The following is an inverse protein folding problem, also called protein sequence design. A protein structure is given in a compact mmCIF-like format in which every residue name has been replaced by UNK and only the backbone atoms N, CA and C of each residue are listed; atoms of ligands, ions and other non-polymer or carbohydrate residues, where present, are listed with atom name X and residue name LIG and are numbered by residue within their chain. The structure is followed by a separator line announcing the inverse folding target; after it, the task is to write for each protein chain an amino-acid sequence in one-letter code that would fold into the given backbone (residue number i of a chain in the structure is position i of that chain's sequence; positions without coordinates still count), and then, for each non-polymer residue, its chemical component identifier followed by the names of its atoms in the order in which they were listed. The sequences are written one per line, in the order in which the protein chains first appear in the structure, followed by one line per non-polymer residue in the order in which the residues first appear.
data_IF_018413291989
#
_entry.id   IF_018413291989
#
_cell.length_a   1.000
_cell.length_b   1.000
_cell.length_c   1.000
_cell.angle_alpha   90.00
_cell.angle_beta   90.00
_cell.angle_gamma   90.00
#
_symmetry.space_group_name_H-M   'P 1'
#
loop_
_entity.id
_entity.type
_entity.pdbx_description
1 polymer ?
#
# COMPACT_ATOMS: atom_id res chain seq x y z
N UNK A 1 -5.99 5.68 5.69
CA UNK A 1 -6.44 7.33 5.32
C UNK A 1 -7.86 7.67 5.74
N UNK A 2 -8.27 8.62 6.14
CA UNK A 2 -9.37 8.80 6.91
C UNK A 2 -11.01 9.38 5.54
N UNK A 3 -11.30 8.28 4.94
CA UNK A 3 -12.49 8.44 4.31
C UNK A 3 -13.28 9.79 4.51
N UNK A 4 -13.56 10.93 3.51
CA UNK A 4 -14.04 12.09 3.69
C UNK A 4 -15.88 11.85 3.09
N UNK A 5 -16.35 11.61 3.99
CA UNK A 5 -18.14 11.96 3.72
C UNK A 5 -18.63 12.98 3.93
N UNK A 6 -20.11 13.37 4.03
CA UNK A 6 -20.91 14.01 4.00
C UNK A 6 -20.78 14.64 5.78
N UNK A 7 -20.70 14.19 6.63
CA UNK A 7 -20.47 13.97 7.62
C UNK A 7 -19.33 14.99 8.65
N UNK A 8 -18.41 14.44 7.91
CA UNK A 8 -16.91 15.18 8.07
C UNK A 8 -16.74 16.49 7.20
N UNK A 9 -17.74 16.48 6.54
CA UNK A 9 -17.65 17.57 5.74
C UNK A 9 -18.30 18.95 6.41
N UNK A 10 -19.85 18.38 6.98
CA UNK A 10 -20.91 19.40 7.85
C UNK A 10 -19.39 19.33 9.26
N UNK A 11 -18.45 18.68 9.89
CA UNK A 11 -17.78 18.90 10.96
C UNK A 11 -17.10 19.91 10.23
N UNK A 12 -16.43 20.06 9.24
CA UNK A 12 -15.76 20.83 9.18
C UNK A 12 -15.60 22.14 8.68
N UNK A 13 -16.93 22.25 8.04
CA UNK A 13 -17.37 23.61 7.67
C UNK A 13 -18.93 23.83 7.92
N UNK A 14 -19.88 23.06 8.36
CA UNK A 14 -20.94 23.09 9.23
C UNK A 14 -22.10 23.22 8.25
N UNK A 15 -21.93 22.82 6.84
CA UNK A 15 -22.80 22.72 6.05
C UNK A 15 -22.27 21.19 5.25
N UNK A 16 -23.96 21.19 4.56
CA UNK A 16 -23.62 20.31 3.65
C UNK A 16 -22.04 20.08 2.35
N UNK A 17 -21.96 19.15 1.57
CA UNK A 17 -21.18 19.37 0.00
C UNK A 17 -21.55 20.21 -0.45
N UNK A 18 -22.85 20.25 -0.88
CA UNK A 18 -23.56 21.74 -1.77
C UNK A 18 -23.32 22.47 -1.46
N UNK A 19 -22.90 22.80 -0.53
CA UNK A 19 -22.77 24.24 -0.10
C UNK A 19 -21.26 24.53 0.55
N UNK A 20 -20.45 24.17 -0.01
CA UNK A 20 -19.08 23.88 0.30
C UNK A 20 -18.84 25.32 -0.68
N UNK A 21 -19.06 25.40 -1.80
CA UNK A 21 -18.53 26.62 -2.74
C UNK A 21 -18.77 27.76 -1.94
N UNK A 22 -19.84 28.23 -1.30
CA UNK A 22 -20.53 29.29 -0.83
C UNK A 22 -19.84 29.90 0.41
N UNK A 23 -20.23 28.72 1.50
CA UNK A 23 -19.20 28.92 2.41
C UNK A 23 -17.42 29.08 2.00
N UNK A 24 -16.40 28.65 1.13
CA UNK A 24 -15.65 29.08 0.91
C UNK A 24 -15.54 30.83 -0.17
N UNK A 25 -16.69 30.57 -0.52
CA UNK A 25 -16.74 32.05 -1.34
C UNK A 25 -16.53 33.22 -0.48
N UNK A 26 -17.03 33.03 0.98
CA UNK A 26 -17.19 34.12 2.46
C UNK A 26 -16.25 34.21 2.98
N UNK A 27 -15.71 32.96 3.12
CA UNK A 27 -14.80 32.44 4.49
C UNK A 27 -12.49 32.98 3.66
N UNK A 28 -12.68 32.13 2.43
CA UNK A 28 -11.91 32.89 1.52
C UNK A 28 -11.02 31.54 1.78
N UNK A 29 -9.64 31.33 1.18
CA UNK A 29 -8.62 30.38 1.37
C UNK A 29 -7.49 31.28 1.17
N UNK A 30 -5.82 30.90 1.93
CA UNK A 30 -5.22 32.20 2.13
C UNK A 30 -4.12 30.78 1.03
N UNK A 31 -4.44 29.80 1.35
CA UNK A 31 -3.40 28.72 0.72
C UNK A 31 -3.50 28.91 -0.84
N UNK A 32 -4.82 29.32 -1.55
CA UNK A 32 -4.79 28.94 -3.08
C UNK A 32 -5.47 30.54 -3.09
N UNK A 33 -5.09 31.70 -2.27
CA UNK A 33 -5.26 32.64 -2.25
C UNK A 33 -6.71 33.83 -2.73
N UNK A 34 -7.43 33.10 -2.16
CA UNK A 34 -8.77 33.08 -2.76
C UNK A 34 -9.06 34.14 -1.74
N UNK A 35 -9.70 35.38 -1.76
CA UNK A 35 -9.78 36.68 -1.00
C UNK A 35 -10.88 36.87 0.24
N UNK A 36 -12.11 35.95 -0.43
CA UNK A 36 -13.09 35.89 0.30
C UNK A 36 -13.31 37.60 0.94
N UNK A 37 -14.49 37.32 2.00
CA UNK A 37 -14.90 38.58 2.99
C UNK A 37 -14.14 38.52 4.12
N UNK A 38 -13.64 39.67 3.97
CA UNK A 38 -12.48 40.46 5.02
C UNK A 38 -13.31 40.25 6.47
N UNK A 39 -12.86 39.36 7.56
CA UNK A 39 -13.78 39.16 8.54
C UNK A 39 -14.99 38.50 9.03
N UNK A 40 -15.15 37.65 7.73
CA UNK A 40 -16.03 36.19 7.73
C UNK A 40 -14.90 35.03 7.48
N UNK A 41 -15.20 34.46 8.69
CA UNK A 41 -14.39 33.08 8.31
C UNK A 41 -15.66 32.08 8.68
N UNK A 42 -14.72 31.06 8.28
CA UNK A 42 -15.73 29.20 7.88
C UNK A 42 -17.18 29.15 9.24
N UNK A 43 -16.87 29.45 10.26
CA UNK A 43 -17.88 29.45 11.12
C UNK A 43 -19.19 29.99 11.09
N UNK A 44 -18.89 31.84 10.67
CA UNK A 44 -19.82 32.46 10.20
C UNK A 44 -20.63 32.73 8.74
N UNK A 45 -19.28 32.16 8.03
CA UNK A 45 -20.07 31.86 6.48
C UNK A 45 -20.81 30.90 6.69
N UNK A 46 -20.92 29.52 7.55
CA UNK A 46 -21.30 28.30 7.85
C UNK A 46 -23.04 28.61 7.92
N UNK A 47 -22.82 29.87 9.18
CA UNK A 47 -24.01 30.13 9.71
C UNK A 47 -25.02 31.10 8.72
N UNK A 48 -24.56 32.15 8.30
CA UNK A 48 -25.33 32.71 7.84
C UNK A 48 -25.79 31.97 6.23
N UNK A 49 -24.97 30.98 5.20
CA UNK A 49 -25.54 30.12 4.38
C UNK A 49 -26.19 29.27 4.79
N UNK A 50 -26.47 28.55 6.24
CA UNK A 50 -27.87 27.92 6.50
C UNK A 50 -28.75 28.68 6.57
N UNK A 51 -28.88 30.14 7.01
CA UNK A 51 -29.77 30.67 7.74
C UNK A 51 -30.45 30.98 5.73
N UNK A 52 -29.24 31.76 5.04
CA UNK A 52 -29.90 32.61 3.54
C UNK A 52 -30.24 31.60 2.45
N UNK A 53 -29.62 30.48 2.66
CA UNK A 53 -29.70 29.05 1.35
C UNK A 53 -28.16 29.77 0.52
N UNK A 54 -27.59 30.39 0.20
CA UNK A 54 -27.16 30.37 -0.88
C UNK A 54 -26.02 31.63 -0.96
N UNK A 55 -25.00 32.18 -1.32
CA UNK A 55 -24.16 32.95 -1.64
C UNK A 55 -25.25 34.53 -2.00
N UNK A 56 -25.91 33.96 -3.51
CA UNK A 56 -26.73 35.29 -4.26
C UNK A 56 -27.28 35.68 -3.15
N UNK A 57 -28.54 35.12 -2.69
CA UNK A 57 -29.78 34.95 -1.65
C UNK A 57 -29.05 36.24 -0.41
N UNK A 58 -27.88 35.16 0.35
CA UNK A 58 -27.39 36.31 1.07
C UNK A 58 -26.85 37.68 1.07
N UNK A 59 -26.32 37.74 -0.60
CA UNK A 59 -25.68 38.86 -0.63
C UNK A 59 -27.11 40.15 -1.15
N UNK A 60 -27.95 39.44 -1.41
CA UNK A 60 -29.23 40.49 -1.86
C UNK A 60 -29.96 40.49 -0.72
N UNK A 61 -30.49 39.85 0.50
CA UNK A 61 -30.76 40.07 1.82
C UNK A 61 -29.91 40.45 2.80
N UNK A 62 -28.83 41.31 2.56
CA UNK A 62 -27.67 41.06 3.48
C UNK A 62 -28.32 42.41 4.30
N UNK A 63 -29.17 43.30 4.26
CA UNK A 63 -29.65 44.82 5.03
C UNK A 63 -30.29 43.72 6.23
N UNK A 64 -30.83 42.48 5.95
CA UNK A 64 -31.78 42.01 7.08
C UNK A 64 -30.85 41.36 7.90
N UNK A 65 -29.53 41.75 7.69
CA UNK A 65 -28.32 40.41 9.08
C UNK A 65 -28.09 41.80 10.62
N UNK A 66 -28.76 41.49 11.19
CA UNK A 66 -28.56 42.08 12.39
C UNK A 66 -27.44 42.62 13.14
N UNK A 67 -26.08 41.79 13.02
CA UNK A 67 -25.11 42.15 12.93
C UNK A 67 -24.37 43.08 12.17
N UNK A 68 -24.08 44.97 12.88
CA UNK A 68 -24.07 45.84 11.54
C UNK A 68 -22.22 45.21 11.12
N UNK A 69 -21.22 45.15 11.68
CA UNK A 69 -20.16 44.82 11.31
C UNK A 69 -20.14 43.76 9.91
N UNK A 70 -21.35 42.65 10.54
CA UNK A 70 -21.09 41.96 9.38
C UNK A 70 -21.66 42.22 8.07
N UNK A 71 -22.87 42.86 8.29
CA UNK A 71 -23.68 43.21 6.94
C UNK A 71 -22.52 44.07 5.98
N UNK A 72 -22.18 45.12 7.05
CA UNK A 72 -21.40 46.25 6.48
C UNK A 72 -20.03 45.63 5.75
N UNK A 73 -19.46 44.50 6.35
CA UNK A 73 -18.78 43.46 5.25
C UNK A 73 -18.99 42.93 3.95
N UNK A 74 -20.41 42.79 4.11
CA UNK A 74 -20.59 41.81 2.84
C UNK A 74 -21.14 42.99 1.61
N UNK A 75 -21.65 43.72 2.21
CA UNK A 75 -21.63 44.86 1.36
C UNK A 75 -20.29 45.81 0.63
N UNK A 76 -19.41 45.70 1.61
CA UNK A 76 -18.67 46.77 1.31
C UNK A 76 -17.72 45.40 0.50
N UNK A 77 -17.84 44.24 0.61
CA UNK A 77 -16.85 43.26 -0.15
C UNK A 77 -17.51 42.30 -1.31
N UNK A 78 -18.73 42.38 -1.59
CA UNK A 78 -19.88 41.32 -2.73
C UNK A 78 -19.25 40.91 -3.53
N UNK A 79 -18.51 42.04 -4.11
CA UNK A 79 -18.01 41.20 -5.34
C UNK A 79 -16.56 40.73 -5.36
N UNK A 80 -16.04 40.93 -4.49
CA UNK A 80 -14.52 39.91 -3.74
C UNK A 80 -15.39 38.10 -3.14
N UNK A 81 -16.34 38.21 -3.17
CA UNK A 81 -16.92 37.06 -2.45
C UNK A 81 -17.82 36.42 -3.83
N UNK A 82 -18.66 37.07 -4.94
CA UNK A 82 -18.51 36.82 -5.94
C UNK A 82 -17.44 36.27 -6.80
N UNK A 83 -16.50 37.09 -6.94
CA UNK A 83 -14.98 36.56 -7.54
C UNK A 83 -14.37 35.36 -7.15
N UNK A 84 -14.40 35.31 -5.72
CA UNK A 84 -13.67 34.28 -4.53
C UNK A 84 -14.78 32.68 -5.27
N UNK A 85 -15.85 32.97 -5.89
CA UNK A 85 -17.22 31.55 -5.64
C UNK A 85 -16.97 30.97 -6.89
N UNK A 86 -16.06 32.33 -7.82
CA UNK A 86 -15.58 31.26 -9.32
C UNK A 86 -14.37 30.79 -9.01
N UNK A 87 -13.47 31.62 -8.38
CA UNK A 87 -12.31 30.78 -8.19
C UNK A 87 -12.09 29.40 -7.34
N UNK A 88 -13.26 29.26 -6.47
CA UNK A 88 -13.44 27.95 -5.46
C UNK A 88 -14.15 27.07 -6.31
N UNK A 89 -14.76 27.39 -7.83
CA UNK A 89 -15.84 26.64 -8.31
C UNK A 89 -14.95 25.81 -9.47
N UNK A 90 -15.44 24.38 -9.32
CA UNK A 90 -14.48 23.39 -9.64
C UNK A 90 -15.41 23.63 -11.58
N UNK A 91 -14.83 23.88 -12.26
CA UNK A 91 -15.21 23.44 -13.52
C UNK A 91 -15.21 21.97 -14.34
N UNK A 92 -16.72 21.75 -14.67
CA UNK A 92 -16.55 20.56 -14.56
C UNK A 92 -17.20 20.14 -16.24
N UNK A 93 -16.74 20.94 -17.27
CA UNK A 93 -16.90 21.39 -18.62
C UNK A 93 -16.41 20.96 -19.33
N UNK A 94 -15.07 20.72 -18.75
CA UNK A 94 -13.50 20.44 -19.48
C UNK A 94 -13.31 19.41 -20.27
N UNK A 95 -13.19 19.23 -22.07
CA UNK A 95 -12.94 18.54 -22.70
C UNK A 95 -12.26 17.63 -22.06
N UNK A 96 -12.19 16.21 -22.23
CA UNK A 96 -11.81 15.27 -21.64
C UNK A 96 -11.60 14.18 -22.66
N UNK A 97 -10.18 14.09 -23.43
CA UNK A 97 -10.05 13.19 -24.78
C UNK A 97 -10.32 11.94 -24.83
N UNK A 98 -9.98 11.31 -23.41
CA UNK A 98 -9.40 9.74 -23.25
C UNK A 98 -11.17 9.45 -22.48
N UNK A 99 -11.43 7.96 -22.47
CA UNK A 99 -12.51 7.41 -22.62
C UNK A 99 -11.91 6.73 -20.89
N UNK A 100 -13.42 6.67 -20.74
CA UNK A 100 -13.01 6.04 -18.50
C UNK A 100 -12.82 5.02 -18.54
N UNK A 101 -12.11 3.88 -19.74
CA UNK A 101 -12.28 2.78 -19.23
C UNK A 101 -10.71 2.58 -20.06
N UNK A 102 -10.03 3.94 -20.17
CA UNK A 102 -8.81 3.56 -20.78
C UNK A 102 -7.72 3.63 -19.22
N UNK A 103 -8.39 4.34 -17.90
CA UNK A 103 -7.59 4.74 -16.90
C UNK A 103 -7.63 3.22 -15.93
N UNK A 104 -8.42 2.36 -16.28
CA UNK A 104 -8.11 0.87 -15.51
C UNK A 104 -6.63 0.52 -15.46
N UNK A 105 -5.91 0.07 -14.27
CA UNK A 105 -4.97 0.01 -13.46
C UNK A 105 -4.74 -0.80 -14.35
N UNK A 106 -3.43 -0.72 -14.95
CA UNK A 106 -2.50 -1.72 -15.88
C UNK A 106 -1.28 -2.28 -15.14
N UNK A 107 -1.10 -3.58 -15.10
CA UNK A 107 0.74 -3.80 -14.62
C UNK A 107 1.58 -2.98 -15.10
N UNK A 108 2.44 -2.43 -14.51
CA UNK A 108 3.87 -2.09 -14.82
C UNK A 108 4.49 -2.77 -15.44
N UNK A 109 5.19 -2.12 -16.74
CA UNK A 109 5.98 -2.87 -17.53
C UNK A 109 7.31 -3.05 -16.79
N UNK A 110 7.49 -4.18 -16.47
CA UNK A 110 9.00 -4.05 -15.32
C UNK A 110 10.41 -4.01 -16.11
N UNK A 111 10.23 -4.07 -17.45
CA UNK A 111 11.45 -3.72 -18.17
C UNK A 111 12.03 -2.18 -17.95
N UNK A 112 10.40 -1.28 -17.71
CA UNK A 112 11.10 0.36 -17.77
C UNK A 112 11.07 0.72 -16.41
N UNK A 113 10.26 0.20 -15.32
CA UNK A 113 10.26 0.81 -13.81
C UNK A 113 11.46 0.30 -12.98
N UNK A 114 11.89 -0.79 -13.76
CA UNK A 114 13.02 -1.63 -12.20
C UNK A 114 14.14 -0.53 -12.46
N UNK A 115 14.37 -0.77 -13.60
CA UNK A 115 16.06 0.40 -14.13
C UNK A 115 15.68 1.76 -13.60
N UNK A 116 14.76 2.63 -13.89
CA UNK A 116 14.03 4.00 -13.12
C UNK A 116 14.52 3.82 -11.52
N UNK A 117 13.72 2.67 -10.96
CA UNK A 117 13.89 2.74 -9.52
C UNK A 117 15.43 2.33 -9.08
N UNK A 118 15.67 1.76 -9.73
CA UNK A 118 17.34 1.22 -9.78
C UNK A 118 18.17 2.88 -9.51
N UNK A 119 18.02 3.23 -10.69
CA UNK A 119 18.91 4.36 -11.09
C UNK A 119 18.27 5.73 -9.93
N UNK A 120 17.35 5.89 -9.47
CA UNK A 120 16.32 6.85 -8.41
C UNK A 120 17.00 5.97 -7.08
N UNK A 121 17.22 5.14 -6.69
CA UNK A 121 18.06 4.32 -5.26
C UNK A 121 17.16 4.08 -4.54
N UNK A 122 16.01 3.95 -5.35
CA UNK A 122 14.48 3.86 -4.64
C UNK A 122 14.24 2.00 -3.88
N UNK A 123 15.50 1.39 -3.27
CA UNK A 123 15.44 0.19 -2.86
C UNK A 123 14.36 -0.21 -2.25
N UNK A 124 13.32 0.03 -1.24
CA UNK A 124 12.37 -0.02 -0.19
C UNK A 124 11.36 -0.45 -1.62
N UNK A 125 11.29 0.46 -2.44
CA UNK A 125 9.89 0.75 -3.26
C UNK A 125 10.19 -0.70 -4.45
N UNK A 126 11.57 -0.79 -4.86
CA UNK A 126 11.94 -1.97 -5.70
C UNK A 126 11.65 -3.56 -5.01
N UNK A 127 12.09 -3.53 -3.66
CA UNK A 127 11.48 -4.66 -3.15
C UNK A 127 10.29 -5.02 -2.42
N UNK A 128 9.46 -3.69 -2.26
CA UNK A 128 8.39 -4.14 -2.54
C UNK A 128 7.12 -4.54 -3.73
N UNK A 129 7.79 -3.94 -4.84
CA UNK A 129 7.78 -4.30 -6.07
C UNK A 129 7.61 -5.91 -6.92
N UNK A 130 8.91 -6.03 -5.96
CA UNK A 130 9.43 -7.72 -6.72
C UNK A 130 8.57 -8.60 -5.85
N UNK A 131 7.96 -8.26 -4.35
CA UNK A 131 7.09 -9.54 -3.74
C UNK A 131 6.01 -9.11 -4.25
N UNK A 132 5.50 -8.12 -4.72
CA UNK A 132 4.12 -7.50 -4.78
C UNK A 132 4.04 -8.27 -6.63
N UNK A 133 4.68 -8.20 -7.38
CA UNK A 133 4.40 -8.92 -8.45
C UNK A 133 5.05 -9.96 -8.96
N UNK A 134 6.36 -10.97 -8.63
CA UNK A 134 7.06 -12.16 -7.87
C UNK A 134 5.95 -13.17 -7.43
N UNK A 135 5.17 -12.54 -6.74
CA UNK A 135 4.02 -13.23 -5.36
C UNK A 135 2.69 -13.96 -6.21
N UNK A 136 2.18 -13.31 -7.83
CA UNK A 136 1.57 -14.00 -8.47
C UNK A 136 1.91 -14.82 -9.70
N UNK A 137 2.44 -16.08 -9.34
CA UNK A 137 3.18 -17.00 -9.31
C UNK A 137 2.00 -18.46 -9.12
N UNK A 138 1.15 -18.33 -10.22
CA UNK A 138 0.47 -19.84 -9.90
C UNK A 138 0.40 -19.97 -11.42
N UNK A 139 1.50 -21.17 -11.23
CA UNK A 139 1.77 -22.08 -12.66
C UNK A 139 1.66 -21.46 -14.07
N UNK A 140 2.78 -21.08 -14.52
CA UNK A 140 3.02 -21.14 -16.36
C UNK A 140 3.88 -20.70 -16.41
N UNK A 141 5.05 -20.81 -16.62
CA UNK A 141 6.39 -20.67 -17.83
C UNK A 141 6.93 -19.24 -18.00
N UNK A 142 7.84 -18.66 -16.89
CA UNK A 142 8.45 -17.63 -17.40
C UNK A 142 9.44 -17.93 -18.39
N UNK A 143 10.07 -17.06 -19.12
CA UNK A 143 11.37 -17.19 -20.16
C UNK A 143 13.15 -17.63 -19.08
N UNK A 144 13.24 -18.79 -19.40
CA UNK A 144 14.61 -18.75 -18.69
C UNK A 144 15.51 -18.05 -18.90
N UNK A 145 16.51 -17.16 -18.15
CA UNK A 145 17.47 -16.67 -18.40
C UNK A 145 18.56 -17.91 -18.06
N UNK A 146 18.71 -18.49 -19.18
CA UNK A 146 19.82 -19.56 -19.27
C UNK A 146 21.07 -19.23 -18.77
N UNK A 147 20.96 -19.03 -17.77
CA UNK A 147 22.37 -20.45 -17.55
C UNK A 147 21.98 -21.59 -16.90
N UNK A 148 22.22 -22.88 -17.68
CA UNK A 148 21.93 -24.28 -17.97
C UNK A 148 23.02 -24.56 -16.71
N UNK A 149 22.74 -24.35 -15.39
CA UNK A 149 23.27 -25.49 -14.42
C UNK A 149 22.17 -25.68 -14.20
N UNK A 150 22.35 -27.36 -14.84
CA UNK A 150 21.56 -28.74 -14.30
C UNK A 150 21.54 -28.62 -12.36
N UNK A 151 20.08 -27.99 -12.19
CA UNK A 151 19.68 -27.70 -10.89
C UNK A 151 19.75 -29.17 -10.07
N UNK A 152 20.85 -29.41 -8.77
CA UNK A 152 20.58 -31.10 -8.70
C UNK A 152 20.81 -30.89 -6.77
N UNK A 153 19.01 -31.66 -6.91
CA UNK A 153 18.54 -31.03 -5.12
C UNK A 153 18.53 -32.56 -4.50
N UNK A 154 19.00 -32.70 -3.55
CA UNK A 154 18.90 -34.32 -3.13
C UNK A 154 18.33 -33.97 -1.63
N UNK A 155 17.37 -34.92 -1.22
CA UNK A 155 16.55 -35.05 -0.21
C UNK A 155 17.13 -36.45 0.58
N UNK A 156 18.30 -35.90 1.33
CA UNK A 156 19.57 -36.49 2.29
C UNK A 156 18.63 -37.67 3.16
N UNK A 157 17.83 -38.49 3.41
CA UNK A 157 17.45 -39.41 4.25
C UNK A 157 18.74 -40.61 5.09
N UNK A 158 19.13 -40.84 4.45
CA UNK A 158 20.16 -41.44 5.29
C UNK A 158 21.88 -41.17 5.41
N UNK A 159 22.79 -41.82 6.34
CA UNK A 159 23.82 -41.48 6.75
C UNK A 159 24.92 -41.52 5.49
N UNK A 160 24.68 -42.96 4.99
CA UNK A 160 25.45 -42.78 3.56
C UNK A 160 25.48 -41.75 2.90
N UNK A 161 24.34 -41.21 2.15
CA UNK A 161 23.92 -39.98 1.71
C UNK A 161 24.59 -39.07 2.37
N UNK A 162 24.35 -38.31 3.42
CA UNK A 162 24.95 -37.58 4.31
C UNK A 162 26.61 -37.61 4.07
N UNK A 163 26.91 -38.57 4.45
CA UNK A 163 28.79 -38.95 4.04
C UNK A 163 29.22 -38.29 3.12
N UNK A 164 28.42 -38.41 1.69
CA UNK A 164 28.80 -37.87 0.80
C UNK A 164 28.81 -36.54 0.71
N UNK A 165 27.71 -35.54 1.07
CA UNK A 165 27.39 -34.43 1.26
C UNK A 165 28.84 -34.03 2.14
N UNK A 166 28.98 -34.33 3.40
CA UNK A 166 29.92 -33.79 3.93
C UNK A 166 31.20 -34.13 2.98
N UNK A 167 31.59 -35.24 2.25
CA UNK A 167 32.67 -34.94 2.22
C UNK A 167 33.42 -34.32 0.78
N UNK A 168 32.04 -33.65 -0.13
CA UNK A 168 32.26 -33.04 -0.80
C UNK A 168 31.98 -31.68 -0.63
N UNK A 169 31.70 -31.22 0.74
CA UNK A 169 31.67 -30.24 1.67
C UNK A 169 33.25 -29.93 2.06
N UNK A 170 33.66 -30.59 2.37
CA UNK A 170 34.98 -30.44 2.97
C UNK A 170 36.24 -30.61 1.60
N UNK A 171 35.96 -31.41 0.51
CA UNK A 171 36.70 -30.52 -0.24
C UNK A 171 36.38 -29.69 -1.46
N UNK A 172 35.24 -28.73 -1.06
CA UNK A 172 34.87 -27.84 -2.22
C UNK A 172 35.28 -26.53 -1.07
N UNK A 173 35.74 -26.89 -0.02
CA UNK A 173 36.28 -25.85 1.51
C UNK A 173 35.47 -24.84 1.62
N UNK A 174 34.21 -24.72 1.18
CA UNK A 174 33.12 -23.12 1.12
C UNK A 174 31.88 -24.32 1.28
N UNK A 175 30.99 -23.79 2.13
CA UNK A 175 29.66 -24.49 2.32
C UNK A 175 28.55 -23.31 2.48
N UNK A 176 27.56 -23.01 1.48
CA UNK A 176 26.46 -22.18 1.68
C UNK A 176 25.49 -23.52 3.22
N UNK A 177 24.93 -23.01 3.81
CA UNK A 177 24.50 -23.47 5.59
C UNK A 177 22.93 -22.39 5.22
N UNK A 178 21.73 -23.33 5.51
CA UNK A 178 20.31 -22.63 6.12
C UNK A 178 19.69 -23.76 6.82
N UNK A 179 18.87 -23.21 7.45
CA UNK A 179 18.79 -23.91 8.74
C UNK A 179 16.61 -23.92 8.86
N UNK A 180 16.10 -24.96 9.25
CA UNK A 180 15.00 -24.86 8.86
C UNK A 180 14.23 -25.12 10.58
N UNK A 181 13.60 -24.23 11.49
CA UNK A 181 13.33 -24.20 12.67
C UNK A 181 11.81 -24.27 13.01
N UNK A 182 11.41 -24.69 14.08
CA UNK A 182 9.53 -24.53 14.91
C UNK A 182 9.65 -23.16 14.99
N UNK A 183 10.42 -21.83 14.75
CA UNK A 183 10.03 -20.26 15.16
C UNK A 183 10.89 -19.83 14.55
N UNK A 184 11.00 -18.04 14.39
CA UNK A 184 11.94 -17.21 14.43
C UNK A 184 12.57 -17.09 15.71
N UNK A 185 12.31 -16.90 16.71
CA UNK A 185 12.82 -17.18 17.82
C UNK A 185 13.81 -18.36 18.36
N UNK A 186 15.05 -17.45 18.24
CA UNK A 186 16.46 -18.62 17.94
C UNK A 186 16.74 -18.70 19.33
N UNK A 187 16.23 -18.55 20.34
CA UNK A 187 16.51 -18.87 22.05
C UNK A 187 15.01 -19.78 22.35
N UNK A 188 14.30 -20.25 21.40
CA UNK A 188 13.15 -21.66 21.73
C UNK A 188 12.90 -22.36 20.80
N UNK A 189 13.26 -22.20 19.53
CA UNK A 189 13.51 -22.80 18.28
C UNK A 189 14.13 -24.30 18.52
N UNK A 190 13.05 -25.37 17.79
CA UNK A 190 13.83 -26.24 17.82
C UNK A 190 14.65 -26.47 16.22
N UNK A 191 15.34 -26.95 15.87
CA UNK A 191 16.04 -27.85 14.52
C UNK A 191 15.10 -28.73 13.71
N UNK A 192 14.83 -28.32 12.47
CA UNK A 192 13.97 -28.87 12.01
C UNK A 192 14.70 -29.67 10.50
N UNK A 193 15.29 -29.60 9.68
CA UNK A 193 16.28 -29.60 9.01
C UNK A 193 17.50 -28.94 8.91
N UNK A 194 18.51 -28.90 8.29
CA UNK A 194 19.60 -28.43 7.75
C UNK A 194 19.48 -28.36 5.87
N UNK A 195 19.97 -27.26 5.44
CA UNK A 195 19.98 -26.98 3.89
C UNK A 195 21.49 -26.99 4.02
N UNK A 196 22.62 -27.64 2.68
CA UNK A 196 23.60 -27.22 2.70
C UNK A 196 23.67 -27.55 0.88
N UNK A 197 24.46 -26.39 0.04
CA UNK A 197 24.90 -26.25 -0.89
C UNK A 197 26.47 -25.96 -1.17
N UNK A 198 27.37 -27.03 -2.49
CA UNK A 198 28.42 -27.03 -2.16
C UNK A 198 28.88 -26.04 -3.70
N UNK A 199 28.05 -26.01 -4.40
CA UNK A 199 28.13 -25.01 -5.72
C UNK A 199 26.63 -24.30 -6.13
N UNK A 200 26.91 -23.62 -6.73
CA UNK A 200 25.37 -22.40 -7.84
C UNK A 200 24.93 -23.65 -7.97
N UNK A 201 23.58 -23.81 -7.58
CA UNK A 201 22.37 -25.14 -8.28
C UNK A 201 22.72 -26.52 -7.68
N UNK A 202 23.41 -27.26 -6.82
CA UNK A 202 23.41 -28.12 -6.39
C UNK A 202 23.81 -28.11 -4.70
N UNK A 203 22.56 -28.78 -4.45
CA UNK A 203 22.25 -28.61 -2.66
C UNK A 203 21.47 -29.65 -2.20
N UNK A 204 21.23 -29.69 -0.90
CA UNK A 204 20.90 -30.91 -0.42
C UNK A 204 20.26 -30.89 0.76
N UNK A 205 18.79 -31.03 0.83
CA UNK A 205 18.15 -30.91 2.58
C UNK A 205 18.24 -32.20 3.51
N UNK A 206 18.63 -31.90 4.65
CA UNK A 206 18.81 -32.84 5.54
C UNK A 206 17.80 -32.98 6.73
N UNK A 207 16.39 -33.89 6.86
CA UNK A 207 15.64 -33.61 7.49
C UNK A 207 15.76 -34.31 8.85
N UNK A 208 15.61 -33.57 10.05
CA UNK A 208 16.29 -34.06 11.57
C UNK A 208 15.48 -33.82 12.40
N UNK A 209 14.01 -32.88 12.78
CA UNK A 209 13.29 -33.14 13.75
C UNK A 209 11.97 -32.79 13.32
N UNK A 210 11.42 -33.29 11.77
CA UNK A 210 10.00 -33.05 11.73
C UNK A 210 9.04 -34.01 12.07
N UNK A 211 8.11 -33.23 13.00
CA UNK A 211 7.17 -33.55 13.55
C UNK A 211 6.10 -33.86 12.61
N UNK A 212 4.89 -34.79 13.17
CA UNK A 212 3.31 -35.37 12.56
C UNK A 212 2.87 -34.19 11.78
N UNK A 213 3.22 -32.79 12.12
CA UNK A 213 2.56 -31.38 11.65
C UNK A 213 2.98 -30.82 10.63
N UNK A 214 2.60 -30.45 9.39
CA UNK A 214 3.46 -29.57 8.59
C UNK A 214 3.25 -28.60 8.97
N UNK A 215 4.27 -27.75 8.96
CA UNK A 215 4.36 -26.35 9.28
C UNK A 215 3.89 -25.17 8.33
N UNK A 216 2.92 -25.98 7.07
CA UNK A 216 1.77 -25.08 6.54
C UNK A 216 0.78 -25.09 7.11
N UNK A 217 0.33 -25.46 8.31
CA UNK A 217 -0.90 -25.92 8.93
C UNK A 217 -0.86 -24.19 10.11
N UNK A 218 -0.12 -23.87 10.05
CA UNK A 218 0.20 -22.76 11.69
C UNK A 218 -0.71 -21.57 11.28
N UNK A 219 -1.32 -21.30 10.35
CA UNK A 219 -2.37 -20.56 9.40
C UNK A 219 -3.79 -20.96 9.94
N UNK A 220 -3.97 -21.23 11.43
CA UNK A 220 -5.20 -20.67 11.93
C UNK A 220 -6.68 -21.61 11.20
N UNK A 221 -6.77 -22.38 10.52
CA UNK A 221 -7.63 -23.46 9.81
C UNK A 221 -7.84 -24.28 10.29
N UNK A 222 -8.88 -24.49 11.27
CA UNK A 222 -9.11 -26.03 11.63
C UNK A 222 -9.20 -27.11 10.55
N UNK A 223 -8.28 -28.18 9.92
CA UNK A 223 -8.32 -29.42 9.02
C UNK A 223 -7.17 -30.18 9.51
N UNK A 224 -7.47 -31.14 10.32
CA UNK A 224 -7.31 -32.33 10.68
C UNK A 224 -6.98 -33.47 9.09
N UNK A 225 -5.79 -32.46 8.74
CA UNK A 225 -5.00 -33.38 7.56
C UNK A 225 -3.55 -34.27 7.79
N UNK A 226 -3.75 -35.24 8.50
CA UNK A 226 -2.73 -36.40 8.64
C UNK A 226 -1.94 -36.48 7.27
N UNK A 227 -1.13 -36.03 7.15
CA UNK A 227 -0.17 -36.79 5.76
C UNK A 227 0.43 -37.92 6.00
N UNK A 228 0.26 -38.38 5.68
CA UNK A 228 1.01 -40.17 6.22
C UNK A 228 2.33 -40.03 5.23
N UNK A 229 3.06 -38.66 5.41
CA UNK A 229 5.06 -39.08 4.65
C UNK A 229 5.17 -38.65 5.75
N UNK A 230 6.14 -40.14 6.68
CA UNK A 230 6.64 -39.83 7.67
C UNK A 230 8.20 -39.85 6.43
N UNK A 231 8.54 -38.69 6.41
CA UNK A 231 10.41 -39.06 6.00
C UNK A 231 11.09 -39.50 6.77
N UNK A 232 12.03 -40.29 6.52
CA UNK A 232 12.90 -40.59 7.27
C UNK A 232 13.83 -39.68 7.50
N UNK A 233 14.34 -39.14 8.51
CA UNK A 233 15.31 -38.28 9.47
C UNK A 233 16.33 -38.92 9.81
N UNK A 234 17.78 -38.21 9.56
CA UNK A 234 18.85 -38.15 10.25
C UNK A 234 18.64 -37.99 11.61
N UNK A 235 19.20 -39.08 12.54
CA UNK A 235 19.01 -38.79 14.26
C UNK A 235 20.35 -38.14 14.44
N UNK A 236 19.83 -37.07 15.33
CA UNK A 236 20.96 -36.44 16.17
C UNK A 236 21.53 -36.93 17.23
N UNK A 237 22.35 -37.36 17.07
CA UNK A 237 23.20 -37.78 18.89
C UNK A 237 23.27 -36.95 19.61
#
# INVERSE_FOLDING_TARGET
MARIESEQVIEKFGVAPEKVIDVQALAGDPTDNVPGVRGIGIKTAAELINIYGDLDTLLERSSEIKQPKRRQALQDHADSARLSRELVSLKTDVSVSAELDSFALSPPVLDVVRPFLIRQDFKALLKRMERELGGRSDGGDSPKVESENETSYELVQTVDSLSKWVEAAMRAGIVAVDTETTSLDSMSADLVGVSLATNPGTACYIPVGHGEVSLLDRDGSEGTSVTKDKRNQIPIQ
#
